data_IF_496552932209
#
_entry.id   IF_496552932209
#
_cell.length_a   1.000
_cell.length_b   1.000
_cell.length_c   1.000
_cell.angle_alpha   90.00
_cell.angle_beta   90.00
_cell.angle_gamma   90.00
#
_symmetry.space_group_name_H-M   'P 1'
#
loop_
_entity.id
_entity.type
_entity.pdbx_description
1 polymer ?
#
# COMPACT_ATOMS: atom_id res chain seq x y z
N UNK A 1 -55.07 37.62 59.15
CA UNK A 1 -55.80 37.96 57.95
C UNK A 1 -54.81 37.67 56.93
N UNK A 2 -55.00 36.71 55.95
CA UNK A 2 -55.81 36.55 55.12
C UNK A 2 -54.90 37.23 53.93
N UNK A 3 -54.56 37.10 52.69
CA UNK A 3 -55.03 36.82 51.19
C UNK A 3 -54.20 37.83 50.69
N UNK A 4 -53.68 38.48 49.41
CA UNK A 4 -53.46 37.56 48.42
C UNK A 4 -52.92 37.89 47.54
N UNK A 5 -52.10 36.81 46.85
CA UNK A 5 -52.00 36.67 45.10
C UNK A 5 -50.81 37.32 44.71
N UNK A 6 -49.77 36.61 43.69
CA UNK A 6 -49.07 36.85 42.89
C UNK A 6 -49.39 37.48 41.29
N UNK A 7 -48.52 38.07 40.70
CA UNK A 7 -48.13 37.83 39.70
C UNK A 7 -47.07 38.87 38.84
N UNK A 8 -46.60 38.29 38.14
CA UNK A 8 -45.61 38.79 36.69
C UNK A 8 -44.96 40.11 36.48
N UNK A 9 -43.42 40.40 35.92
CA UNK A 9 -43.07 39.53 35.16
C UNK A 9 -41.44 40.22 34.57
N UNK A 10 -41.01 39.40 34.21
CA UNK A 10 -39.26 39.18 33.90
C UNK A 10 -39.21 40.32 32.79
N UNK A 11 -37.86 40.65 32.61
CA UNK A 11 -37.62 40.33 31.23
C UNK A 11 -35.99 40.15 31.35
N UNK A 12 -36.05 38.71 30.51
CA UNK A 12 -34.79 37.85 30.78
C UNK A 12 -33.79 38.80 29.91
N UNK A 13 -32.43 38.45 31.19
CA UNK A 13 -30.83 38.80 30.43
C UNK A 13 -30.46 38.01 29.65
N UNK A 14 -30.26 37.82 28.32
CA UNK A 14 -29.53 37.13 27.47
C UNK A 14 -28.03 36.90 27.96
N UNK A 15 -27.38 36.10 28.70
CA UNK A 15 -26.42 35.98 29.30
C UNK A 15 -25.41 34.82 27.64
N UNK A 16 -24.86 35.08 26.45
CA UNK A 16 -24.18 34.10 26.18
C UNK A 16 -23.23 33.88 26.46
N UNK A 17 -23.09 32.52 27.41
CA UNK A 17 -21.89 32.03 27.22
C UNK A 17 -22.00 30.35 26.77
N UNK A 18 -21.12 30.15 25.57
CA UNK A 18 -20.93 28.99 24.95
C UNK A 18 -19.34 29.15 24.42
N UNK A 19 -18.35 28.73 24.43
CA UNK A 19 -17.70 27.54 24.64
C UNK A 19 -17.00 27.70 23.36
N UNK A 20 -15.48 27.81 23.53
CA UNK A 20 -14.51 27.51 22.57
C UNK A 20 -14.32 25.98 22.17
N UNK A 21 -14.67 25.82 20.73
CA UNK A 21 -14.87 24.62 20.31
C UNK A 21 -13.30 24.98 19.24
N UNK A 22 -12.58 24.48 19.75
CA UNK A 22 -10.95 24.43 18.98
C UNK A 22 -11.47 22.91 17.56
N UNK A 23 -11.40 24.00 16.35
CA UNK A 23 -12.04 23.40 15.67
C UNK A 23 -10.70 22.42 14.61
N UNK A 24 -10.36 21.11 15.23
CA UNK A 24 -9.30 20.32 14.22
C UNK A 24 -9.57 20.17 12.99
N UNK A 25 -8.68 20.20 12.46
CA UNK A 25 -8.68 20.68 10.99
C UNK A 25 -8.95 18.80 10.67
N UNK A 26 -10.54 18.65 9.99
CA UNK A 26 -10.92 17.69 9.13
C UNK A 26 -10.43 17.09 8.43
N UNK A 27 -9.46 16.98 8.38
CA UNK A 27 -8.17 17.12 6.47
C UNK A 27 -9.13 16.00 6.14
N UNK A 28 -10.53 16.14 4.83
CA UNK A 28 -10.96 15.30 4.25
C UNK A 28 -10.25 14.96 3.77
N UNK A 29 -9.51 13.56 3.45
CA UNK A 29 -8.39 13.20 3.23
C UNK A 29 -9.52 12.20 1.68
N UNK A 30 -9.94 13.15 1.01
CA UNK A 30 -10.57 12.85 -0.78
C UNK A 30 -8.83 11.80 -1.20
N UNK A 31 -10.02 10.83 -1.64
CA UNK A 31 -9.29 9.66 -3.00
C UNK A 31 -8.87 10.58 -3.98
N UNK A 32 -8.10 11.30 -3.65
CA UNK A 32 -7.28 11.88 -5.00
C UNK A 32 -6.53 10.46 -5.66
N UNK A 33 -6.64 10.19 -6.75
CA UNK A 33 -5.88 9.31 -7.46
C UNK A 33 -4.45 9.63 -7.22
N UNK A 34 -3.84 8.91 -6.92
CA UNK A 34 -2.22 9.32 -6.53
C UNK A 34 -1.33 9.92 -7.29
N UNK A 35 -1.54 11.06 -8.13
CA UNK A 35 -0.62 11.18 -9.08
C UNK A 35 0.88 10.79 -9.15
N UNK A 36 1.20 10.10 -10.46
CA UNK A 36 2.81 10.06 -10.57
C UNK A 36 3.13 11.56 -10.65
N UNK A 37 4.31 11.83 -10.07
CA UNK A 37 4.64 12.98 -10.40
C UNK A 37 5.55 13.11 -11.63
N UNK A 38 5.34 14.53 -11.96
CA UNK A 38 6.12 14.51 -13.37
C UNK A 38 7.27 15.61 -13.52
N UNK A 39 9.01 15.68 -13.50
CA UNK A 39 9.12 16.78 -13.28
C UNK A 39 9.25 17.47 -14.67
N UNK A 40 10.25 18.89 -14.22
CA UNK A 40 10.39 19.30 -15.80
C UNK A 40 11.05 18.85 -17.14
N UNK A 41 11.45 18.26 -16.51
CA UNK A 41 12.42 17.34 -17.38
C UNK A 41 11.27 15.75 -18.71
N UNK A 42 10.44 15.49 -18.08
CA UNK A 42 9.30 14.61 -18.42
C UNK A 42 9.65 13.61 -17.61
N UNK A 43 10.55 13.65 -16.71
CA UNK A 43 11.16 12.18 -15.63
C UNK A 43 9.94 11.99 -14.92
N UNK A 44 9.21 10.55 -14.95
CA UNK A 44 8.42 10.25 -14.45
C UNK A 44 8.16 9.70 -13.15
N UNK A 45 7.65 9.71 -11.96
CA UNK A 45 8.26 8.96 -10.66
C UNK A 45 6.78 8.70 -9.61
N UNK A 46 6.36 7.69 -9.41
CA UNK A 46 5.39 6.74 -8.53
C UNK A 46 5.54 7.36 -7.11
N UNK A 47 4.73 7.80 -6.78
CA UNK A 47 4.71 8.23 -5.47
C UNK A 47 5.05 7.04 -4.80
N UNK A 48 5.71 7.73 -3.55
CA UNK A 48 6.22 6.76 -2.18
C UNK A 48 5.21 6.29 -1.27
N UNK A 49 5.31 4.91 -0.94
CA UNK A 49 4.88 4.28 -0.11
C UNK A 49 4.91 3.66 0.86
N UNK A 50 4.21 3.77 2.29
CA UNK A 50 4.64 3.11 3.36
C UNK A 50 3.36 2.34 4.32
N UNK A 51 3.31 1.08 4.61
CA UNK A 51 2.95 0.28 5.14
C UNK A 51 3.49 -0.55 5.89
N UNK A 52 2.61 -0.58 7.45
CA UNK A 52 3.15 -1.63 8.37
C UNK A 52 1.71 -2.47 8.56
N UNK A 53 2.23 -3.66 9.10
CA UNK A 53 1.55 -4.90 9.20
C UNK A 53 1.71 -5.71 10.16
N UNK A 54 0.93 -5.60 11.44
CA UNK A 54 1.27 -6.89 12.44
C UNK A 54 0.45 -8.24 12.56
N UNK A 55 1.10 -9.11 12.59
CA UNK A 55 0.46 -10.45 12.67
C UNK A 55 0.77 -11.58 13.45
N UNK A 56 0.63 -12.52 13.46
CA UNK A 56 0.91 -13.43 13.96
C UNK A 56 1.47 -14.91 13.14
N UNK A 57 2.36 -15.78 13.01
CA UNK A 57 2.73 -16.56 12.61
C UNK A 57 3.76 -17.39 13.48
N UNK A 58 3.10 -19.20 13.66
CA UNK A 58 3.51 -19.99 14.34
C UNK A 58 3.62 -19.70 15.82
N UNK A 59 2.44 -19.03 16.51
CA UNK A 59 2.40 -18.74 17.36
C UNK A 59 3.44 -17.49 18.21
N UNK A 60 4.24 -16.93 17.34
CA UNK A 60 4.64 -15.55 17.76
C UNK A 60 4.38 -14.19 16.61
N UNK A 61 4.46 -13.23 17.75
CA UNK A 61 3.94 -12.06 16.71
C UNK A 61 5.11 -11.57 16.03
N UNK A 62 4.73 -11.02 14.95
CA UNK A 62 5.37 -10.32 13.79
C UNK A 62 4.69 -9.09 13.84
N UNK A 63 5.84 -8.14 13.30
CA UNK A 63 5.85 -6.66 12.62
C UNK A 63 6.74 -6.25 11.11
N UNK A 64 5.95 -6.25 10.47
CA UNK A 64 6.31 -5.63 8.80
C UNK A 64 6.27 -4.75 8.52
N UNK A 65 7.32 -3.75 8.05
CA UNK A 65 7.25 -2.18 7.56
C UNK A 65 7.59 -2.77 5.99
N UNK A 66 6.64 -1.73 4.74
CA UNK A 66 7.10 -2.21 3.96
C UNK A 66 6.99 -0.70 3.14
N UNK A 67 8.71 -0.35 2.59
CA UNK A 67 8.30 1.03 2.16
C UNK A 67 8.85 0.93 0.67
N UNK A 68 7.83 1.73 -0.11
CA UNK A 68 8.44 1.80 -1.94
C UNK A 68 8.51 3.49 -1.98
N UNK A 69 9.78 3.37 -2.83
CA UNK A 69 10.53 4.92 -3.05
C UNK A 69 10.75 4.63 -4.53
N UNK A 70 10.81 5.63 -5.40
CA UNK A 70 12.00 6.07 -6.38
C UNK A 70 13.18 5.65 -6.16
N UNK A 71 14.15 4.96 -7.44
CA UNK A 71 15.23 5.29 -7.11
C UNK A 71 15.91 5.72 -8.52
N UNK A 72 16.85 6.63 -8.19
CA UNK A 72 17.13 7.36 -9.64
C UNK A 72 18.65 6.68 -9.94
N UNK A 73 18.83 5.70 -9.41
CA UNK A 73 20.23 4.97 -9.57
C UNK A 73 20.58 3.57 -10.44
N UNK A 74 18.43 3.33 -10.63
CA UNK A 74 17.71 2.56 -11.13
C UNK A 74 17.90 2.51 -12.95
N UNK A 75 18.16 1.93 -13.78
CA UNK A 75 17.65 2.23 -15.07
C UNK A 75 16.26 2.73 -15.04
N UNK A 76 16.25 4.04 -15.90
CA UNK A 76 14.75 4.65 -16.28
C UNK A 76 14.04 3.04 -17.05
N UNK A 77 13.09 3.22 -17.50
CA UNK A 77 11.89 2.59 -18.21
C UNK A 77 11.49 3.58 -19.25
N UNK A 78 11.34 3.02 -20.47
CA UNK A 78 10.75 3.89 -21.83
C UNK A 78 9.84 3.47 -22.42
N UNK A 79 8.20 3.87 -21.56
CA UNK A 79 7.17 3.31 -23.01
C UNK A 79 7.26 3.43 -23.93
N UNK A 80 6.41 2.71 -24.51
CA UNK A 80 5.93 3.25 -26.34
C UNK A 80 5.93 4.18 -26.29
N UNK A 81 5.21 5.32 -25.89
CA UNK A 81 4.55 6.93 -26.17
C UNK A 81 5.77 7.79 -25.88
N UNK A 82 7.23 7.40 -25.66
CA UNK A 82 8.44 7.97 -24.89
C UNK A 82 8.63 8.16 -23.89
N UNK A 83 7.46 8.42 -23.00
CA UNK A 83 7.51 8.72 -20.99
C UNK A 83 8.51 7.85 -20.85
N UNK A 84 9.64 8.24 -19.81
CA UNK A 84 10.44 7.82 -19.54
C UNK A 84 9.78 7.70 -17.88
N UNK A 85 10.77 6.76 -17.19
CA UNK A 85 10.05 6.69 -15.89
C UNK A 85 10.98 6.25 -14.55
N UNK A 86 11.06 6.63 -13.46
CA UNK A 86 12.06 6.39 -12.51
C UNK A 86 11.67 5.08 -12.12
N UNK A 87 12.41 3.71 -11.73
CA UNK A 87 11.80 2.40 -11.49
C UNK A 87 12.30 2.72 -9.62
N UNK A 88 11.57 1.50 -8.70
CA UNK A 88 11.39 2.10 -7.40
C UNK A 88 12.02 1.10 -6.72
N UNK A 89 12.76 1.16 -5.88
CA UNK A 89 12.99 -0.08 -4.93
C UNK A 89 12.01 -0.09 -3.30
N UNK A 90 11.41 -1.55 -3.00
CA UNK A 90 11.17 -1.44 -2.06
C UNK A 90 11.52 -2.01 -0.92
N UNK A 91 11.75 -1.43 0.38
CA UNK A 91 12.90 -1.82 1.46
C UNK A 91 11.39 -2.75 2.23
N UNK A 92 11.63 -4.16 2.51
CA UNK A 92 10.80 -4.90 3.50
C UNK A 92 11.57 -5.19 4.74
N UNK A 93 11.21 -4.50 6.09
CA UNK A 93 11.94 -5.07 7.12
C UNK A 93 10.75 -5.87 8.19
N UNK A 94 11.15 -7.03 8.32
CA UNK A 94 10.27 -7.72 8.89
C UNK A 94 10.81 -8.33 10.30
N UNK A 95 10.22 -7.79 11.19
CA UNK A 95 10.79 -8.27 12.87
C UNK A 95 9.77 -9.28 13.43
N UNK A 96 10.23 -9.97 14.61
CA UNK A 96 9.75 -10.91 15.77
C UNK A 96 10.20 -10.44 16.98
N UNK A 97 9.20 -9.82 17.59
CA UNK A 97 9.77 -8.96 18.82
C UNK A 97 11.13 -7.86 18.48
N UNK A 98 12.23 -8.36 19.36
CA UNK A 98 13.34 -7.53 19.21
C UNK A 98 14.96 -7.93 17.99
N UNK A 99 14.03 -9.19 17.06
CA UNK A 99 15.14 -10.09 16.57
C UNK A 99 14.52 -9.18 15.05
N UNK A 100 15.35 -9.09 14.18
CA UNK A 100 15.05 -8.95 12.73
C UNK A 100 15.22 -10.16 11.93
N UNK A 101 14.28 -10.16 11.42
CA UNK A 101 13.88 -11.72 10.55
C UNK A 101 14.71 -11.90 9.36
N UNK A 102 14.15 -10.59 8.57
CA UNK A 102 14.46 -9.46 7.26
C UNK A 102 14.58 -8.30 7.38
N UNK A 103 15.67 -7.84 7.07
CA UNK A 103 16.09 -6.35 6.46
C UNK A 103 16.46 -6.70 5.08
N UNK A 104 15.79 -6.34 3.78
CA UNK A 104 15.65 -6.60 2.52
C UNK A 104 15.24 -5.05 1.75
N UNK A 105 16.37 -4.35 0.74
CA UNK A 105 16.00 -3.57 -0.72
C UNK A 105 15.35 -4.76 -1.88
N UNK A 106 14.12 -4.32 -2.00
CA UNK A 106 13.81 -5.30 -4.05
C UNK A 106 14.12 -4.39 -4.56
N UNK A 107 14.39 -4.63 -5.72
CA UNK A 107 14.02 -4.48 -6.59
C UNK A 107 13.20 -5.19 -7.71
N UNK A 108 13.17 -4.98 -8.83
CA UNK A 108 12.61 -5.42 -9.94
C UNK A 108 13.46 -6.86 -10.39
N UNK A 109 14.83 -6.52 -10.14
CA UNK A 109 15.85 -7.75 -10.75
C UNK A 109 15.91 -9.00 -9.88
N UNK A 110 15.26 -9.02 -8.50
CA UNK A 110 15.37 -9.86 -7.83
C UNK A 110 13.94 -10.62 -7.79
N UNK A 111 13.30 -10.66 -9.32
CA UNK A 111 12.14 -11.47 -9.56
C UNK A 111 12.70 -11.87 -11.42
N UNK A 112 14.16 -12.08 -11.48
CA UNK A 112 14.83 -12.34 -13.10
C UNK A 112 14.29 -13.74 -13.03
N UNK A 113 14.52 -14.77 -11.95
CA UNK A 113 14.62 -15.91 -11.88
C UNK A 113 13.05 -16.61 -12.61
N UNK A 114 12.09 -16.23 -12.28
CA UNK A 114 10.71 -16.03 -12.79
C UNK A 114 10.04 -15.16 -13.79
N UNK A 115 10.14 -13.98 -13.97
CA UNK A 115 10.00 -13.19 -15.01
C UNK A 115 10.57 -13.41 -16.12
N UNK A 116 9.97 -12.90 -17.33
CA UNK A 116 10.75 -13.18 -18.47
C UNK A 116 11.65 -11.45 -18.73
N UNK A 117 12.69 -11.50 -19.42
CA UNK A 117 13.82 -10.73 -19.38
C UNK A 117 12.90 -9.35 -20.29
N UNK A 118 12.27 -9.63 -21.20
CA UNK A 118 11.84 -9.14 -22.07
C UNK A 118 10.46 -7.57 -21.47
N UNK A 119 9.67 -8.81 -20.94
CA UNK A 119 8.49 -8.26 -19.89
C UNK A 119 9.42 -6.91 -18.64
N UNK A 120 10.22 -7.82 -17.72
CA UNK A 120 10.98 -7.05 -16.62
C UNK A 120 11.80 -5.89 -17.09
N UNK A 121 12.45 -5.63 -18.84
CA UNK A 121 12.88 -4.42 -18.73
C UNK A 121 12.06 -3.44 -19.21
N UNK A 122 10.99 -3.91 -19.51
CA UNK A 122 9.43 -2.46 -19.80
C UNK A 122 9.09 -2.32 -18.54
N UNK A 123 9.11 -2.97 -17.35
CA UNK A 123 8.85 -3.12 -16.15
C UNK A 123 8.92 -2.20 -15.29
N UNK A 124 8.06 -1.81 -14.34
CA UNK A 124 8.61 -0.76 -13.40
C UNK A 124 8.32 -1.55 -11.65
N UNK A 125 9.08 -1.80 -10.76
CA UNK A 125 8.26 -2.31 -9.62
C UNK A 125 7.23 -1.66 -8.79
N UNK A 126 6.35 -2.50 -8.94
CA UNK A 126 5.13 -1.66 -8.10
C UNK A 126 4.71 -1.99 -6.92
N UNK A 127 4.56 -2.93 -6.15
CA UNK A 127 4.18 -3.19 -4.60
C UNK A 127 4.65 -4.07 -4.19
N UNK A 128 4.64 -4.20 -3.14
CA UNK A 128 5.22 -5.75 -1.76
C UNK A 128 4.25 -5.84 -0.93
N UNK A 129 2.95 -6.45 -0.59
CA UNK A 129 2.04 -6.29 0.69
C UNK A 129 2.40 -7.77 0.90
N UNK A 130 1.84 -7.61 2.55
CA UNK A 130 2.06 -9.11 3.19
C UNK A 130 0.33 -9.20 2.64
N UNK A 131 0.46 -10.74 2.38
CA UNK A 131 -1.19 -11.32 1.84
C UNK A 131 -1.62 -11.97 3.35
N UNK A 132 -0.91 -13.42 3.32
CA UNK A 132 -0.75 -14.21 4.48
C UNK A 132 0.29 -14.74 5.19
N UNK A 133 -0.19 -15.89 5.88
CA UNK A 133 0.33 -17.06 6.65
C UNK A 133 0.06 -18.40 5.79
N UNK A 134 1.27 -19.08 5.78
CA UNK A 134 1.12 -20.25 5.48
C UNK A 134 2.21 -21.25 6.27
N UNK A 135 1.57 -22.53 6.29
CA UNK A 135 2.49 -23.44 6.72
C UNK A 135 4.09 -23.40 6.55
N UNK A 136 4.18 -23.19 4.99
CA UNK A 136 5.27 -22.96 4.70
C UNK A 136 6.27 -21.68 5.00
N UNK A 137 5.11 -20.26 4.99
CA UNK A 137 5.94 -19.15 5.41
C UNK A 137 4.54 -17.99 5.63
N UNK A 138 5.80 -16.63 5.71
CA UNK A 138 5.24 -15.82 5.19
C UNK A 138 4.70 -14.98 4.14
N UNK A 139 3.85 -15.23 3.30
CA UNK A 139 3.55 -14.99 1.99
C UNK A 139 3.16 -13.51 1.70
N UNK A 140 3.81 -12.60 1.00
CA UNK A 140 3.70 -11.14 0.64
C UNK A 140 3.73 -11.44 -1.34
N UNK A 141 2.23 -10.80 -1.94
CA UNK A 141 1.88 -10.46 -2.65
C UNK A 141 3.14 -9.17 -3.15
N UNK A 142 3.17 -9.63 -4.78
CA UNK A 142 4.36 -8.82 -5.26
C UNK A 142 3.74 -8.46 -6.45
N UNK A 143 4.13 -7.35 -6.78
CA UNK A 143 4.19 -6.93 -8.36
C UNK A 143 4.81 -5.91 -9.24
N UNK A 144 5.11 -6.33 -10.57
CA UNK A 144 5.67 -5.46 -11.36
C UNK A 144 5.01 -5.13 -12.31
N UNK A 145 4.75 -3.72 -13.11
CA UNK A 145 4.05 -3.66 -13.72
C UNK A 145 4.43 -2.42 -15.16
N UNK A 146 3.48 -2.76 -16.13
CA UNK A 146 4.17 -1.65 -17.36
C UNK A 146 2.96 -0.45 -16.58
N UNK A 147 4.42 1.08 -16.71
CA UNK A 147 3.68 2.00 -16.58
C UNK A 147 2.59 2.63 -17.17
N UNK A 148 1.77 3.62 -16.76
CA UNK A 148 0.25 4.33 -17.40
C UNK A 148 -0.26 2.98 -17.50
N UNK A 149 -0.04 1.52 -16.88
CA UNK A 149 -1.52 0.82 -17.31
C UNK A 149 -1.86 -0.02 -16.20
N UNK A 150 -3.39 -0.65 -16.45
CA UNK A 150 -3.35 -1.43 -15.58
C UNK A 150 -2.73 -2.55 -15.60
N UNK A 151 -2.08 -2.71 -16.35
CA UNK A 151 -1.02 -4.60 -16.51
C UNK A 151 0.01 -4.65 -15.91
N UNK A 152 -0.39 -5.06 -14.80
CA UNK A 152 1.02 -6.13 -14.05
C UNK A 152 0.99 -7.41 -13.99
N UNK A 153 1.56 -7.61 -13.66
CA UNK A 153 2.45 -9.61 -13.61
C UNK A 153 2.26 -10.02 -12.04
N UNK A 154 1.70 -10.76 -11.31
CA UNK A 154 1.17 -11.19 -10.05
C UNK A 154 2.28 -11.90 -9.70
N UNK A 155 3.09 -11.23 -8.11
CA UNK A 155 4.18 -12.20 -8.00
C UNK A 155 3.98 -12.49 -6.50
N UNK A 156 4.75 -13.99 -6.11
CA UNK A 156 4.85 -13.93 -4.38
C UNK A 156 6.11 -14.39 -3.54
N UNK A 157 6.30 -13.99 -2.66
CA UNK A 157 7.75 -13.90 -1.84
C UNK A 157 6.96 -14.54 -0.41
N UNK A 158 7.78 -15.86 -0.08
CA UNK A 158 7.60 -16.60 0.85
C UNK A 158 8.85 -16.76 1.91
N UNK A 159 8.28 -16.43 3.20
CA UNK A 159 9.91 -15.41 3.88
C UNK A 159 9.53 -17.05 5.35
N UNK A 160 10.14 -17.41 5.42
CA UNK A 160 10.26 -18.72 6.58
C UNK A 160 10.70 -18.05 7.82
N UNK A 161 10.06 -18.78 9.24
CA UNK A 161 10.49 -18.08 10.55
C UNK A 161 12.65 -17.84 10.35
N UNK A 162 13.47 -18.53 10.12
CA UNK A 162 14.41 -18.58 9.60
C UNK A 162 14.98 -17.36 8.61
N UNK A 163 14.27 -16.82 8.20
CA UNK A 163 14.74 -15.74 7.33
C UNK A 163 14.94 -15.84 5.73
N UNK A 164 14.79 -17.08 5.53
CA UNK A 164 14.74 -17.34 3.91
C UNK A 164 13.70 -17.43 3.05
N UNK A 165 14.05 -16.68 1.76
CA UNK A 165 13.11 -16.24 0.99
C UNK A 165 12.81 -17.33 -0.39
N UNK A 166 11.85 -17.30 -0.70
CA UNK A 166 11.37 -18.11 -1.86
C UNK A 166 10.58 -16.72 -2.83
N UNK A 167 10.80 -16.95 -3.65
CA UNK A 167 9.91 -16.64 -5.13
C UNK A 167 9.13 -17.02 -5.97
N UNK A 168 8.24 -16.75 -6.57
CA UNK A 168 7.49 -17.44 -7.32
C UNK A 168 6.19 -16.69 -8.48
N UNK A 169 6.47 -16.96 -9.92
CA UNK A 169 5.52 -16.26 -10.53
C UNK A 169 3.82 -16.60 -9.90
N UNK A 170 3.22 -16.43 -9.81
CA UNK A 170 1.52 -16.50 -9.51
C UNK A 170 0.50 -16.57 -10.75
N UNK A 171 0.87 -17.96 -11.19
CA UNK A 171 -0.24 -18.50 -12.64
C UNK A 171 -1.25 -17.85 -12.18
N UNK A 172 -2.10 -17.26 -13.15
CA UNK A 172 -3.67 -17.40 -13.44
C UNK A 172 -4.35 -18.46 -13.87
N UNK A 173 -5.04 -19.06 -12.64
CA UNK A 173 -6.11 -20.17 -13.37
C UNK A 173 -6.99 -19.52 -13.83
N UNK A 174 -7.13 -19.84 -15.30
CA UNK A 174 -8.72 -19.71 -16.06
C UNK A 174 -9.74 -20.29 -15.52
N UNK A 175 -10.35 -19.08 -15.30
CA UNK A 175 -12.17 -19.83 -14.73
C UNK A 175 -12.45 -20.52 -15.95
N UNK A 176 -12.41 -21.41 -16.09
CA UNK A 176 -13.53 -22.78 -17.05
C UNK A 176 -14.72 -22.12 -16.62
N UNK A 177 -15.10 -20.88 -17.71
CA UNK A 177 -16.71 -20.81 -18.13
C UNK A 177 -17.19 -21.84 -18.64
N UNK A 178 -17.56 -23.13 -17.88
CA UNK A 178 -18.49 -23.72 -18.36
C UNK A 178 -20.05 -23.15 -19.02
N UNK A 179 -20.13 -23.22 -20.29
CA UNK A 179 -21.07 -22.26 -21.04
C UNK A 179 -22.00 -23.90 -20.86
N UNK A 180 -23.00 -24.32 -19.83
CA UNK A 180 -24.45 -24.37 -20.05
C UNK A 180 -24.80 -23.95 -19.98
N UNK A 181 -25.85 -23.77 -21.60
CA UNK A 181 -26.68 -23.56 -21.79
C UNK A 181 -27.98 -23.99 -21.46
N UNK A 182 -28.76 -23.41 -20.88
CA UNK A 182 -29.93 -24.19 -20.49
C UNK A 182 -31.19 -24.89 -21.78
N UNK A 183 -31.21 -25.99 -21.84
CA UNK A 183 -31.75 -26.99 -23.03
C UNK A 183 -33.26 -26.30 -22.77
#
# INVERSE_FOLDING_TARGET
MRKLIYWLLLPLAVAVSACGGKKGSSDNTSTLAMIDSVDAHGLQRMQTSKSETDFKFKGKDYHSLVSRTPDENLPHVTNELGDTYVDNKIVLHLTRGNETVLNKTFTKNDFSSVVDANFLSKSILEGIVYDKTTPQGIVYAASVCYPQTDLYMPLSITITADGKMSIQKVDMLEEDYDDEAPN
#
